data_IF_552574827586
#
_entry.id   IF_552574827586
#
_cell.length_a   1.000
_cell.length_b   1.000
_cell.length_c   1.000
_cell.angle_alpha   90.00
_cell.angle_beta   90.00
_cell.angle_gamma   90.00
#
_symmetry.space_group_name_H-M   'P 1'
#
loop_
_entity.id
_entity.type
_entity.pdbx_description
1 polymer ?
#
# COMPACT_ATOMS: atom_id res chain seq x y z
N UNK A 1 -53.48 -25.22 27.12
CA UNK A 1 -54.83 -25.74 27.10
C UNK A 1 -55.94 -24.45 26.54
N UNK A 2 -56.39 -24.81 25.68
CA UNK A 2 -57.60 -23.86 24.32
C UNK A 2 -56.70 -23.37 23.56
N UNK A 3 -56.64 -23.98 22.27
CA UNK A 3 -57.59 -23.65 20.92
C UNK A 3 -57.65 -22.77 20.76
N UNK A 4 -57.73 -22.39 19.78
CA UNK A 4 -57.67 -22.30 17.93
C UNK A 4 -58.92 -21.54 17.61
N UNK A 5 -59.27 -20.54 16.75
CA UNK A 5 -60.09 -20.51 15.60
C UNK A 5 -59.38 -19.45 14.25
N UNK A 6 -59.69 -20.20 13.11
CA UNK A 6 -59.29 -19.67 12.15
C UNK A 6 -60.30 -18.91 10.93
N UNK A 7 -59.99 -18.28 10.31
CA UNK A 7 -60.41 -17.38 9.25
C UNK A 7 -60.06 -17.25 7.76
N UNK A 8 -60.79 -18.37 7.16
CA UNK A 8 -60.63 -18.23 5.61
C UNK A 8 -61.73 -17.21 4.94
N UNK A 9 -61.31 -16.50 3.79
CA UNK A 9 -62.07 -16.12 2.88
C UNK A 9 -61.20 -16.23 1.43
N UNK A 10 -61.86 -16.97 0.76
CA UNK A 10 -61.89 -16.67 -0.71
C UNK A 10 -62.64 -15.61 -1.76
N UNK A 11 -61.49 -15.61 -3.01
CA UNK A 11 -62.58 -15.66 -4.25
C UNK A 11 -61.72 -14.78 -4.70
N UNK A 12 -61.69 -14.51 -6.31
CA UNK A 12 -62.05 -13.16 -6.95
C UNK A 12 -61.05 -12.88 -8.45
N UNK A 13 -60.80 -13.60 -9.63
CA UNK A 13 -59.97 -13.20 -10.31
C UNK A 13 -60.66 -11.47 -11.13
N UNK A 14 -59.91 -11.32 -12.48
CA UNK A 14 -59.85 -10.86 -13.84
C UNK A 14 -58.62 -9.80 -13.93
N UNK A 15 -57.76 -10.13 -14.83
CA UNK A 15 -57.62 -9.62 -16.18
C UNK A 15 -57.47 -8.02 -16.50
N UNK A 16 -56.25 -6.90 -16.78
CA UNK A 16 -55.89 -6.47 -18.42
C UNK A 16 -54.67 -6.36 -18.34
N UNK A 17 -53.89 -6.78 -19.57
CA UNK A 17 -52.81 -6.45 -20.66
C UNK A 17 -53.19 -4.89 -20.96
N UNK A 18 -52.50 -3.62 -20.83
CA UNK A 18 -52.54 -2.51 -21.90
C UNK A 18 -51.38 -2.82 -22.35
N UNK A 19 -51.33 -3.16 -23.83
CA UNK A 19 -49.82 -2.53 -25.12
C UNK A 19 -50.74 -1.21 -25.31
N UNK A 20 -49.81 -0.40 -25.96
CA UNK A 20 -49.82 0.78 -26.09
C UNK A 20 -48.84 1.04 -27.52
N UNK A 21 -49.58 0.96 -29.00
CA UNK A 21 -48.64 1.36 -30.46
C UNK A 21 -48.55 2.66 -30.59
N UNK A 22 -47.36 2.18 -31.78
CA UNK A 22 -47.23 3.22 -32.29
C UNK A 22 -47.87 3.95 -33.19
N UNK A 23 -47.85 5.26 -33.91
CA UNK A 23 -48.67 5.99 -34.36
C UNK A 23 -47.41 7.10 -34.98
N UNK A 24 -47.01 6.85 -36.45
CA UNK A 24 -46.37 8.14 -37.10
C UNK A 24 -47.51 8.53 -38.08
N UNK A 25 -47.25 10.15 -37.76
CA UNK A 25 -48.00 11.30 -38.71
C UNK A 25 -46.97 12.11 -39.53
N UNK A 26 -46.38 11.97 -41.14
CA UNK A 26 -46.04 12.88 -41.83
C UNK A 26 -46.96 14.03 -42.56
N UNK A 27 -46.53 14.91 -42.81
CA UNK A 27 -46.77 16.06 -43.58
C UNK A 27 -46.87 17.43 -43.34
N UNK A 28 -46.41 18.61 -43.58
CA UNK A 28 -46.06 19.25 -44.87
C UNK A 28 -46.61 20.76 -44.92
N UNK A 29 -45.08 21.33 -44.96
CA UNK A 29 -45.35 22.66 -45.44
C UNK A 29 -45.08 23.95 -45.02
N UNK A 30 -43.68 24.27 -45.35
CA UNK A 30 -42.84 25.55 -45.97
C UNK A 30 -43.16 27.25 -45.20
N UNK A 31 -41.54 27.27 -45.45
CA UNK A 31 -40.84 28.98 -45.23
C UNK A 31 -41.19 29.50 -44.26
N UNK A 32 -39.40 29.87 -43.76
CA UNK A 32 -38.92 31.70 -44.04
C UNK A 32 -37.68 31.02 -43.56
N UNK A 33 -36.85 31.88 -44.70
CA UNK A 33 -35.31 32.24 -44.23
C UNK A 33 -34.96 32.30 -43.22
N UNK A 34 -33.85 32.37 -42.37
CA UNK A 34 -33.01 33.42 -41.85
C UNK A 34 -31.59 32.31 -41.21
N UNK A 35 -30.66 33.02 -41.57
CA UNK A 35 -29.60 32.87 -41.30
C UNK A 35 -29.19 33.05 -39.84
N UNK A 36 -28.80 32.07 -39.16
CA UNK A 36 -27.89 32.50 -37.93
C UNK A 36 -26.82 31.40 -38.05
N UNK A 37 -25.73 32.17 -37.49
CA UNK A 37 -24.22 31.61 -37.25
C UNK A 37 -24.43 30.28 -36.30
N UNK A 38 -24.16 29.11 -36.11
CA UNK A 38 -24.19 27.90 -35.47
C UNK A 38 -22.86 28.14 -34.62
N UNK A 39 -23.00 28.77 -33.96
CA UNK A 39 -21.29 28.96 -32.64
C UNK A 39 -21.40 27.02 -32.23
N UNK A 40 -20.53 26.48 -32.87
CA UNK A 40 -20.04 25.36 -32.00
C UNK A 40 -19.52 25.93 -30.94
N UNK A 41 -19.97 24.98 -29.76
CA UNK A 41 -19.38 25.38 -28.17
C UNK A 41 -17.99 23.97 -28.55
N UNK A 42 -16.98 25.24 -28.54
CA UNK A 42 -15.94 24.54 -28.03
C UNK A 42 -16.21 23.60 -26.76
N UNK A 43 -15.89 22.20 -26.79
CA UNK A 43 -15.41 21.33 -25.51
C UNK A 43 -14.18 22.07 -25.19
N UNK A 44 -14.34 22.66 -24.45
CA UNK A 44 -12.95 22.72 -23.17
C UNK A 44 -12.91 21.65 -22.55
N UNK A 45 -11.59 20.70 -23.05
CA UNK A 45 -10.94 19.58 -22.20
C UNK A 45 -10.92 20.41 -20.83
N UNK A 46 -11.03 19.51 -19.89
CA UNK A 46 -10.99 19.93 -18.50
C UNK A 46 -9.35 20.56 -18.07
N UNK A 47 -8.98 21.80 -17.94
CA UNK A 47 -7.88 21.78 -17.39
C UNK A 47 -7.32 20.93 -16.20
N UNK A 48 -6.71 19.88 -16.51
CA UNK A 48 -5.88 19.34 -16.32
C UNK A 48 -5.07 19.90 -14.91
N UNK A 49 -6.07 20.27 -13.29
CA UNK A 49 -5.09 21.27 -12.77
C UNK A 49 -4.19 20.15 -12.36
N UNK A 50 -2.91 20.39 -12.36
CA UNK A 50 -1.37 19.59 -11.70
C UNK A 50 -1.35 19.47 -10.46
N UNK A 51 -1.94 18.70 -9.87
CA UNK A 51 -2.13 18.11 -8.33
C UNK A 51 -1.01 18.28 -8.04
N UNK A 52 -0.13 19.43 -6.92
CA UNK A 52 1.29 19.14 -6.66
C UNK A 52 1.22 17.83 -5.60
N UNK A 53 2.17 17.03 -5.71
CA UNK A 53 2.06 15.57 -5.44
C UNK A 53 2.91 16.26 -3.99
N UNK A 54 1.94 16.04 -2.56
CA UNK A 54 2.76 16.27 -1.21
C UNK A 54 3.54 14.76 -1.46
N UNK A 55 4.73 14.91 -1.19
CA UNK A 55 5.78 14.25 -0.67
C UNK A 55 7.19 14.35 -1.80
N UNK A 56 6.65 15.48 -2.63
CA UNK A 56 8.03 15.06 -3.68
C UNK A 56 9.50 15.65 -3.52
N UNK A 57 9.76 16.45 -2.16
CA UNK A 57 11.03 17.17 -1.61
C UNK A 57 10.78 15.73 -0.94
N UNK A 58 12.52 16.02 -0.34
CA UNK A 58 13.23 15.38 0.69
C UNK A 58 13.14 16.31 1.77
N UNK A 59 12.32 15.51 3.09
CA UNK A 59 12.79 16.27 4.11
C UNK A 59 14.26 16.76 4.85
N UNK A 60 13.90 18.38 4.85
CA UNK A 60 15.05 18.87 4.92
C UNK A 60 15.58 20.20 4.09
N UNK A 61 15.15 20.07 2.81
CA UNK A 61 15.11 20.87 2.00
C UNK A 61 14.26 22.21 1.84
N UNK A 62 14.49 22.91 2.08
CA UNK A 62 13.93 24.37 2.04
C UNK A 62 13.25 24.91 0.40
N UNK A 63 12.27 24.31 0.21
CA UNK A 63 11.64 25.22 -1.54
C UNK A 63 10.74 26.12 -1.62
N UNK A 64 10.84 26.85 -0.70
CA UNK A 64 9.46 28.32 -0.09
C UNK A 64 10.90 28.94 -0.33
N UNK A 65 11.76 29.31 -0.16
CA UNK A 65 12.79 30.99 -0.12
C UNK A 65 13.18 31.27 -0.85
N UNK A 66 12.81 32.05 -1.94
CA UNK A 66 13.74 32.55 -2.51
C UNK A 66 15.47 32.54 -2.46
N UNK A 67 15.91 32.90 -3.49
CA UNK A 67 17.50 32.18 -2.87
C UNK A 67 18.05 33.74 -4.05
N UNK A 68 19.05 34.77 -3.39
CA UNK A 68 19.50 36.09 -4.26
C UNK A 68 21.42 35.64 -4.55
N UNK A 69 21.42 35.74 -5.84
CA UNK A 69 22.85 35.47 -6.06
C UNK A 69 22.88 36.99 -6.75
N UNK A 70 23.66 37.15 -6.03
CA UNK A 70 24.58 38.97 -7.31
C UNK A 70 22.96 39.96 -7.04
N UNK A 71 22.45 40.55 -8.06
CA UNK A 71 21.11 41.03 -8.30
C UNK A 71 20.21 40.28 -9.25
N UNK A 72 20.29 38.42 -8.56
CA UNK A 72 19.18 37.89 -9.42
C UNK A 72 18.62 37.04 -7.91
N UNK A 73 17.34 37.13 -8.65
CA UNK A 73 16.22 36.17 -7.41
C UNK A 73 15.98 35.19 -8.20
N UNK A 74 16.16 34.00 -8.11
CA UNK A 74 16.28 32.42 -8.20
C UNK A 74 14.95 31.38 -6.96
N UNK A 75 13.63 31.74 -7.91
CA UNK A 75 12.53 31.10 -7.25
C UNK A 75 12.20 29.97 -7.47
N UNK A 76 12.30 28.53 -6.88
CA UNK A 76 11.93 27.34 -7.20
C UNK A 76 10.33 27.19 -7.40
N UNK A 77 9.78 26.96 -7.94
CA UNK A 77 8.24 26.44 -8.24
C UNK A 77 7.61 25.31 -7.97
N UNK A 78 8.60 24.26 -7.76
CA UNK A 78 8.51 22.29 -7.04
C UNK A 78 8.74 21.79 -8.36
N UNK A 79 8.66 20.56 -8.41
CA UNK A 79 8.99 19.56 -8.91
C UNK A 79 7.50 19.12 -9.14
N UNK A 80 7.38 18.34 -10.82
CA UNK A 80 6.28 17.33 -11.10
C UNK A 80 7.00 16.17 -12.03
N UNK A 81 6.38 15.15 -11.50
CA UNK A 81 6.56 13.64 -11.88
C UNK A 81 5.40 13.61 -13.48
N UNK A 82 5.36 13.07 -14.31
CA UNK A 82 4.96 12.26 -14.82
C UNK A 82 5.07 10.77 -15.13
N UNK A 83 4.23 9.95 -14.61
CA UNK A 83 4.36 8.50 -14.54
C UNK A 83 4.33 8.33 -16.25
N UNK A 84 3.84 8.60 -17.16
CA UNK A 84 3.53 7.81 -18.54
C UNK A 84 4.42 8.44 -19.36
N UNK A 85 5.09 9.65 -19.30
CA UNK A 85 6.70 9.83 -19.71
C UNK A 85 7.48 9.31 -19.35
N UNK A 86 7.67 8.81 -17.64
CA UNK A 86 8.13 8.57 -16.69
C UNK A 86 9.32 9.68 -16.49
N UNK A 87 9.24 10.92 -16.13
CA UNK A 87 9.65 11.88 -15.94
C UNK A 87 9.58 13.09 -14.96
N UNK A 88 10.87 13.67 -14.62
CA UNK A 88 10.54 14.57 -13.59
C UNK A 88 11.20 16.17 -13.78
N UNK A 89 10.21 16.72 -13.92
CA UNK A 89 10.63 18.76 -14.25
C UNK A 89 10.46 19.73 -12.93
N UNK A 90 11.65 19.78 -12.85
CA UNK A 90 12.37 21.19 -11.91
C UNK A 90 11.91 22.08 -12.57
N UNK A 91 10.87 23.33 -11.78
CA UNK A 91 10.58 24.76 -12.19
C UNK A 91 11.43 25.99 -11.40
N UNK A 92 11.97 26.71 -11.89
CA UNK A 92 12.46 28.28 -11.40
C UNK A 92 11.98 28.93 -12.43
N UNK A 93 12.11 30.22 -11.33
CA UNK A 93 11.63 31.42 -11.98
C UNK A 93 12.72 32.31 -11.49
N UNK A 94 13.67 33.36 -12.38
CA UNK A 94 14.81 34.02 -12.41
C UNK A 94 14.29 35.25 -12.32
N UNK A 95 14.64 36.56 -11.55
CA UNK A 95 13.86 37.27 -12.16
C UNK A 95 15.17 38.10 -11.87
N UNK A 96 15.48 39.11 -12.33
CA UNK A 96 16.80 40.54 -12.68
C UNK A 96 15.97 41.69 -11.99
N UNK A 97 16.59 42.30 -10.40
CA UNK A 97 16.60 43.45 -9.97
C UNK A 97 17.13 44.67 -10.63
N UNK A 98 15.78 45.52 -10.84
CA UNK A 98 15.97 46.78 -11.53
C UNK A 98 17.32 47.47 -11.51
N UNK A 99 17.76 47.43 -10.74
CA UNK A 99 19.58 48.09 -10.65
C UNK A 99 20.71 47.10 -11.49
N UNK A 100 19.95 45.66 -11.66
CA UNK A 100 21.35 44.92 -12.09
C UNK A 100 22.35 45.38 -13.74
N UNK A 101 23.21 44.32 -13.95
CA UNK A 101 23.72 44.47 -15.25
C UNK A 101 23.31 43.49 -15.27
N UNK A 102 23.95 42.53 -16.78
CA UNK A 102 23.15 41.17 -17.21
C UNK A 102 24.12 40.30 -16.44
N UNK A 103 23.87 39.38 -17.33
CA UNK A 103 24.53 37.99 -16.49
C UNK A 103 25.52 37.31 -17.91
N UNK A 104 26.62 37.28 -18.12
CA UNK A 104 27.61 36.61 -18.71
C UNK A 104 26.87 35.17 -18.78
N UNK A 105 27.00 34.36 -17.79
CA UNK A 105 26.19 33.22 -17.81
C UNK A 105 25.30 33.16 -16.97
N UNK A 106 24.40 32.47 -16.26
CA UNK A 106 24.05 31.54 -15.24
C UNK A 106 23.81 29.74 -16.03
N UNK A 107 24.33 29.00 -14.54
CA UNK A 107 24.36 27.49 -14.36
C UNK A 107 23.56 27.11 -13.50
N UNK A 108 22.89 25.82 -14.21
CA UNK A 108 22.37 25.25 -12.67
C UNK A 108 23.73 23.89 -13.47
N UNK A 109 23.99 22.86 -12.00
CA UNK A 109 24.20 22.26 -11.73
C UNK A 109 23.32 20.55 -11.95
N UNK A 110 24.30 19.50 -12.96
CA UNK A 110 23.44 18.67 -13.15
C UNK A 110 23.88 17.79 -12.33
N UNK A 111 23.91 16.86 -10.98
CA UNK A 111 24.12 16.25 -9.83
C UNK A 111 24.27 14.73 -10.70
N UNK A 112 25.39 14.61 -9.96
CA UNK A 112 25.76 12.87 -10.46
C UNK A 112 24.63 12.07 -10.48
N UNK A 113 23.66 12.21 -9.46
CA UNK A 113 22.72 11.30 -9.35
C UNK A 113 21.40 11.76 -10.29
N UNK A 114 21.78 12.45 -11.54
CA UNK A 114 20.84 12.47 -12.33
C UNK A 114 21.38 12.85 -13.87
N UNK A 115 22.76 12.85 -13.47
CA UNK A 115 23.72 12.97 -14.91
C UNK A 115 23.28 12.27 -16.00
N UNK A 116 23.08 10.74 -15.58
CA UNK A 116 22.58 10.15 -16.82
C UNK A 116 21.24 9.96 -17.38
N UNK A 117 20.14 10.96 -16.80
CA UNK A 117 19.06 11.01 -17.24
C UNK A 117 18.29 12.63 -17.19
N UNK A 118 19.70 13.11 -17.42
CA UNK A 118 19.18 14.81 -18.37
C UNK A 118 18.42 14.40 -20.05
N UNK A 119 17.27 15.15 -19.82
CA UNK A 119 16.32 14.37 -20.95
C UNK A 119 15.66 15.93 -21.52
N UNK A 120 15.95 17.21 -21.02
CA UNK A 120 16.08 18.27 -21.35
C UNK A 120 15.56 19.58 -20.69
N UNK A 121 15.85 21.27 -21.00
CA UNK A 121 15.79 22.15 -20.46
C UNK A 121 15.12 22.93 -21.30
N UNK A 122 14.35 23.76 -20.23
CA UNK A 122 13.78 25.56 -20.94
C UNK A 122 14.16 26.58 -20.11
N UNK A 123 14.57 27.57 -21.27
CA UNK A 123 15.05 28.10 -22.28
C UNK A 123 16.25 27.02 -23.09
N UNK A 124 15.61 27.10 -24.48
CA UNK A 124 17.09 26.21 -25.11
C UNK A 124 17.94 26.75 -25.67
N UNK A 125 17.34 28.67 -26.03
CA UNK A 125 18.16 29.42 -26.45
C UNK A 125 19.13 29.83 -26.05
N UNK A 126 20.37 29.98 -26.52
CA UNK A 126 21.36 30.52 -26.15
C UNK A 126 21.69 30.09 -24.87
N UNK A 127 21.58 28.55 -24.57
CA UNK A 127 22.12 27.79 -23.51
C UNK A 127 23.23 26.98 -24.30
N UNK A 128 23.54 26.29 -23.18
CA UNK A 128 24.85 24.70 -23.43
C UNK A 128 24.84 23.92 -21.94
N UNK A 129 24.63 22.59 -22.77
CA UNK A 129 24.89 21.62 -21.89
C UNK A 129 25.92 21.01 -21.81
N UNK A 130 26.81 20.97 -20.42
CA UNK A 130 27.69 19.97 -19.94
C UNK A 130 27.36 18.81 -19.22
N UNK A 131 28.48 17.69 -18.94
CA UNK A 131 27.84 16.75 -18.45
C UNK A 131 27.72 17.19 -16.97
N UNK A 132 28.06 18.12 -16.43
CA UNK A 132 27.53 18.69 -14.81
C UNK A 132 27.04 19.90 -14.61
N UNK A 133 26.47 20.62 -15.98
CA UNK A 133 25.67 21.70 -15.76
C UNK A 133 24.87 22.31 -17.20
N UNK A 134 23.80 22.92 -16.69
CA UNK A 134 22.96 23.76 -17.69
C UNK A 134 23.81 25.01 -17.93
N UNK A 135 23.80 26.00 -18.60
CA UNK A 135 24.88 27.18 -18.81
C UNK A 135 23.76 27.95 -19.74
N UNK A 136 23.20 28.79 -19.43
CA UNK A 136 22.08 29.70 -20.47
C UNK A 136 22.88 31.24 -20.18
N UNK A 137 23.06 32.13 -21.22
CA UNK A 137 23.54 33.02 -21.23
C UNK A 137 23.02 34.41 -22.16
N UNK A 138 21.65 34.20 -22.53
CA UNK A 138 20.70 35.20 -22.73
C UNK A 138 20.01 35.98 -21.37
N UNK A 139 20.60 37.00 -21.78
CA UNK A 139 19.98 37.86 -20.77
C UNK A 139 18.16 37.87 -20.11
N UNK A 140 17.94 38.34 -19.14
CA UNK A 140 17.01 38.41 -18.77
C UNK A 140 17.05 40.15 -18.21
N UNK A 141 15.49 40.74 -18.84
CA UNK A 141 15.49 42.51 -19.22
C UNK A 141 15.83 42.87 -17.89
N UNK A 142 16.44 44.07 -17.50
CA UNK A 142 15.51 44.60 -16.43
C UNK A 142 14.47 44.27 -15.69
N UNK A 143 14.36 44.11 -14.34
CA UNK A 143 13.08 43.91 -13.84
C UNK A 143 12.06 43.30 -14.12
N UNK A 144 12.46 42.48 -14.83
CA UNK A 144 11.95 41.12 -15.57
C UNK A 144 12.01 39.82 -15.16
N UNK A 145 11.31 38.79 -15.34
CA UNK A 145 11.54 37.45 -14.74
C UNK A 145 11.56 36.43 -16.22
N UNK A 146 11.69 35.08 -15.73
CA UNK A 146 12.19 34.29 -16.77
C UNK A 146 11.91 33.09 -15.92
N UNK A 147 10.75 32.09 -16.72
CA UNK A 147 10.53 30.93 -15.82
C UNK A 147 11.66 29.53 -16.71
N UNK A 148 12.60 28.84 -15.94
CA UNK A 148 13.32 27.88 -16.53
C UNK A 148 13.26 26.77 -16.08
N UNK A 149 12.96 25.51 -16.70
CA UNK A 149 12.93 24.09 -16.61
C UNK A 149 13.80 23.26 -17.02
N UNK A 150 14.21 22.22 -15.79
CA UNK A 150 14.90 21.17 -16.13
C UNK A 150 14.52 19.98 -16.43
N UNK A 151 14.11 18.85 -17.21
CA UNK A 151 13.67 17.74 -16.90
C UNK A 151 14.49 16.72 -17.19
N UNK A 152 14.30 15.52 -16.24
CA UNK A 152 15.13 13.81 -15.96
C UNK A 152 13.86 12.99 -16.33
N UNK A 153 14.82 12.09 -17.07
CA UNK A 153 14.11 10.52 -16.96
C UNK A 153 14.21 10.39 -15.71
N UNK A 154 13.33 9.29 -15.07
CA UNK A 154 12.32 8.78 -14.21
C UNK A 154 12.52 9.63 -12.83
N UNK A 155 11.98 9.37 -11.81
CA UNK A 155 11.61 9.70 -10.96
C UNK A 155 12.60 10.75 -9.73
N UNK A 156 12.81 11.90 -10.14
CA UNK A 156 13.38 12.53 -8.96
C UNK A 156 13.15 13.35 -7.95
N UNK A 157 13.43 13.24 -6.20
CA UNK A 157 13.20 13.70 -5.21
C UNK A 157 13.88 14.99 -5.48
N UNK A 158 13.39 15.72 -4.78
CA UNK A 158 13.74 17.58 -4.51
C UNK A 158 15.02 17.11 -3.81
N UNK A 159 16.51 17.10 -3.98
CA UNK A 159 17.44 17.94 -3.03
C UNK A 159 17.84 19.03 -3.56
N UNK A 160 19.43 19.66 -3.33
CA UNK A 160 19.75 21.15 -3.16
C UNK A 160 21.23 20.68 -4.19
N UNK A 161 21.10 21.48 -5.40
CA UNK A 161 21.96 21.49 -6.56
C UNK A 161 22.85 22.89 -6.41
N UNK A 162 23.68 23.23 -7.01
CA UNK A 162 24.57 24.88 -7.01
C UNK A 162 23.84 25.46 -8.59
N UNK A 163 23.63 26.71 -7.77
CA UNK A 163 23.46 27.46 -9.00
C UNK A 163 24.30 28.63 -8.96
N UNK A 164 24.83 28.72 -9.94
CA UNK A 164 25.97 30.06 -10.11
C UNK A 164 26.15 30.81 -11.37
N UNK A 165 26.06 32.33 -11.09
CA UNK A 165 25.66 33.29 -11.69
C UNK A 165 27.14 34.29 -11.89
N UNK A 166 27.54 34.69 -12.95
CA UNK A 166 28.59 35.93 -13.32
C UNK A 166 27.56 36.89 -13.97
N UNK A 167 27.59 38.30 -13.11
CA UNK A 167 27.18 38.95 -14.01
C UNK A 167 28.23 39.97 -14.90
N UNK A 168 27.57 40.24 -15.87
CA UNK A 168 27.55 41.10 -16.90
C UNK A 168 28.55 42.55 -16.29
N UNK A 169 30.35 42.33 -16.91
CA UNK A 169 30.65 43.76 -16.30
C UNK A 169 31.51 43.32 -14.69
N UNK A 170 31.34 42.22 -14.18
CA UNK A 170 32.20 41.67 -12.91
C UNK A 170 32.98 40.62 -13.15
N UNK A 171 33.94 40.28 -12.66
CA UNK A 171 34.66 39.10 -13.21
C UNK A 171 34.41 38.10 -12.22
N UNK A 172 33.43 38.66 -10.86
CA UNK A 172 33.05 37.55 -9.74
C UNK A 172 31.88 36.61 -10.23
N UNK A 173 31.97 35.26 -9.85
CA UNK A 173 31.37 34.08 -10.05
C UNK A 173 30.56 33.95 -8.40
N UNK A 174 29.43 34.10 -8.51
CA UNK A 174 28.82 33.47 -7.16
C UNK A 174 28.07 31.95 -7.24
N UNK A 175 28.04 31.13 -6.20
CA UNK A 175 27.37 30.29 -6.56
C UNK A 175 26.99 30.16 -4.66
N UNK A 176 25.41 29.78 -5.13
CA UNK A 176 24.62 29.67 -4.15
C UNK A 176 23.62 27.99 -4.46
N UNK A 177 23.27 27.44 -3.21
CA UNK A 177 22.26 26.01 -3.22
C UNK A 177 20.95 26.75 -3.53
N UNK A 178 20.45 26.12 -4.43
CA UNK A 178 19.30 25.85 -4.58
C UNK A 178 18.38 24.50 -4.59
N UNK A 179 17.13 24.54 -4.36
CA UNK A 179 16.65 23.44 -4.38
C UNK A 179 16.38 22.54 -5.79
N UNK A 180 16.65 21.36 -6.17
CA UNK A 180 17.20 20.26 -7.75
C UNK A 180 16.88 19.35 -7.44
N UNK A 181 17.59 18.59 -8.50
CA UNK A 181 17.44 16.89 -8.12
C UNK A 181 18.38 16.07 -7.44
N UNK A 182 18.02 15.53 -6.47
CA UNK A 182 18.65 14.45 -5.63
C UNK A 182 19.57 14.44 -5.19
N UNK A 183 20.36 15.87 -5.34
CA UNK A 183 21.68 15.99 -4.69
C UNK A 183 21.96 16.32 -3.57
N UNK A 184 22.69 15.76 -2.25
CA UNK A 184 22.51 15.34 -1.09
C UNK A 184 20.97 14.73 -0.21
N UNK A 185 21.11 14.43 -1.41
CA UNK A 185 19.19 12.83 -0.09
C UNK A 185 19.64 11.77 -0.34
N UNK A 186 19.30 11.25 0.57
CA UNK A 186 19.46 10.08 1.28
C UNK A 186 18.39 9.29 1.67
N UNK A 187 18.26 8.02 1.54
CA UNK A 187 17.06 7.29 1.79
C UNK A 187 17.15 6.46 3.32
N UNK A 188 16.10 6.45 3.93
CA UNK A 188 16.04 5.78 5.43
C UNK A 188 15.27 4.34 5.15
N UNK A 189 15.51 3.18 5.15
CA UNK A 189 14.37 2.44 4.79
C UNK A 189 14.27 1.14 5.77
N UNK A 190 13.11 0.47 5.84
CA UNK A 190 13.52 -0.31 6.58
C UNK A 190 11.40 -1.86 6.38
N UNK A 191 11.29 -2.15 6.94
CA UNK A 191 9.94 -3.33 7.19
C UNK A 191 9.58 -3.24 8.53
N UNK A 192 8.10 -3.13 8.50
CA UNK A 192 7.55 -3.62 9.67
C UNK A 192 7.10 -4.79 9.62
N UNK A 193 7.43 -6.06 10.16
CA UNK A 193 6.82 -7.67 9.70
C UNK A 193 6.40 -8.25 11.26
N UNK A 194 5.55 -9.63 10.92
CA UNK A 194 5.31 -10.41 11.66
C UNK A 194 6.32 -11.31 12.19
N UNK A 195 6.94 -11.10 13.47
CA UNK A 195 8.08 -11.78 13.83
C UNK A 195 7.19 -13.36 14.41
N UNK A 196 6.82 -14.16 13.94
CA UNK A 196 5.97 -15.23 14.24
C UNK A 196 6.94 -16.19 15.78
N UNK A 197 8.23 -16.13 15.60
CA UNK A 197 8.82 -16.78 16.71
C UNK A 197 9.36 -15.97 17.65
N UNK A 198 9.44 -14.40 17.42
CA UNK A 198 9.63 -13.83 18.69
C UNK A 198 11.22 -13.56 18.62
N UNK A 199 12.09 -13.62 17.49
CA UNK A 199 13.37 -14.04 17.47
C UNK A 199 14.14 -12.53 17.59
N UNK A 200 13.46 -11.49 17.39
CA UNK A 200 13.51 -9.93 17.35
C UNK A 200 14.65 -9.95 16.37
N UNK A 201 14.61 -10.74 15.09
CA UNK A 201 14.93 -10.54 13.79
C UNK A 201 14.18 -11.28 12.90
N UNK A 202 14.31 -10.26 11.44
CA UNK A 202 13.09 -11.00 10.30
C UNK A 202 13.40 -12.45 9.93
N UNK A 203 13.10 -13.05 9.13
CA UNK A 203 13.05 -14.00 8.34
C UNK A 203 12.53 -14.01 6.86
N UNK A 204 12.99 -13.20 6.27
CA UNK A 204 12.64 -12.60 4.73
C UNK A 204 11.75 -14.05 4.11
N UNK A 205 12.04 -15.14 4.61
CA UNK A 205 11.40 -16.48 3.43
C UNK A 205 10.54 -16.78 4.59
N UNK A 206 10.09 -16.43 5.41
CA UNK A 206 8.87 -16.80 6.44
C UNK A 206 7.85 -15.83 6.82
N UNK A 207 8.59 -14.33 7.19
CA UNK A 207 7.99 -13.21 7.95
C UNK A 207 7.22 -12.64 6.82
N UNK A 208 6.24 -12.35 6.81
CA UNK A 208 5.16 -10.85 6.11
C UNK A 208 5.60 -10.01 6.63
N UNK A 209 5.82 -9.03 5.62
CA UNK A 209 5.30 -7.46 6.47
C UNK A 209 4.26 -6.91 7.02
N UNK A 210 4.12 -5.80 7.25
CA UNK A 210 2.52 -5.28 8.17
C UNK A 210 2.33 -3.92 6.78
N UNK A 211 1.18 -4.04 6.91
CA UNK A 211 0.85 -2.88 5.37
C UNK A 211 -0.27 -2.04 6.88
N UNK A 212 -0.01 -0.69 6.14
CA UNK A 212 -1.11 0.36 6.86
C UNK A 212 -0.40 0.73 7.83
N UNK A 213 1.12 0.83 9.03
CA UNK A 213 1.27 0.89 10.11
C UNK A 213 2.19 2.28 9.65
N UNK A 214 1.78 3.24 10.50
CA UNK A 214 2.72 4.34 10.38
C UNK A 214 3.69 4.24 11.31
N UNK A 215 4.80 4.83 10.58
CA UNK A 215 6.66 5.04 11.18
C UNK A 215 6.72 6.38 10.75
N UNK A 216 7.14 6.62 12.33
CA UNK A 216 7.75 7.96 12.20
C UNK A 216 9.31 8.15 12.61
N UNK A 217 9.67 9.39 11.79
CA UNK A 217 11.00 9.78 11.59
C UNK A 217 11.41 11.35 12.58
N UNK A 218 11.93 11.33 13.25
CA UNK A 218 12.41 12.25 13.67
C UNK A 218 14.05 12.69 13.61
N UNK A 219 14.34 13.96 12.87
CA UNK A 219 15.58 14.18 12.51
C UNK A 219 15.49 15.87 12.17
N UNK A 220 16.77 16.68 13.01
CA UNK A 220 16.85 17.71 13.00
C UNK A 220 15.44 18.80 13.61
N UNK A 221 14.94 18.34 14.62
CA UNK A 221 13.65 18.89 14.78
C UNK A 221 12.38 18.74 14.12
N UNK A 222 12.74 18.03 12.88
CA UNK A 222 11.48 17.63 12.16
C UNK A 222 10.88 16.65 12.24
N UNK A 223 9.74 16.41 12.42
CA UNK A 223 9.22 14.88 12.43
C UNK A 223 8.47 14.93 11.23
N UNK A 224 8.48 13.30 10.54
CA UNK A 224 7.91 12.61 9.54
C UNK A 224 7.16 11.62 9.79
N UNK A 225 6.50 11.47 9.05
CA UNK A 225 5.68 10.26 9.03
C UNK A 225 4.73 9.49 7.70
N UNK A 226 5.30 8.04 7.67
CA UNK A 226 5.21 7.40 6.55
C UNK A 226 4.29 5.98 7.05
N UNK A 227 3.53 5.69 6.19
CA UNK A 227 2.72 4.63 5.89
C UNK A 227 3.47 3.18 5.36
N UNK A 228 3.40 1.93 6.09
CA UNK A 228 3.89 0.91 5.43
C UNK A 228 2.79 0.20 4.40
N UNK A 229 3.61 0.00 3.38
CA UNK A 229 3.18 -0.46 2.02
C UNK A 229 2.54 -2.13 2.29
N UNK A 230 1.56 -2.67 1.46
CA UNK A 230 1.18 -4.00 1.48
C UNK A 230 2.26 -4.97 2.31
N UNK A 231 3.19 -5.04 1.22
CA UNK A 231 4.89 -5.73 2.10
C UNK A 231 5.32 -5.17 2.91
N UNK A 232 4.61 -4.37 3.96
CA UNK A 232 5.52 -3.84 5.15
C UNK A 232 6.44 -2.94 5.20
N UNK A 233 6.76 -2.73 3.79
CA UNK A 233 8.33 -1.55 3.27
C UNK A 233 7.72 -0.04 3.76
N UNK A 234 8.80 0.71 4.04
CA UNK A 234 8.86 1.90 4.28
C UNK A 234 9.86 2.67 4.07
N UNK A 235 9.98 3.53 3.62
CA UNK A 235 11.26 4.86 2.98
C UNK A 235 11.11 6.33 2.88
N UNK A 236 11.91 6.73 3.92
CA UNK A 236 11.90 8.26 4.12
C UNK A 236 13.26 9.06 3.51
N UNK A 237 12.97 10.01 2.60
CA UNK A 237 13.91 10.75 1.90
C UNK A 237 14.59 12.20 2.60
N UNK A 238 15.51 11.96 2.61
CA UNK A 238 16.04 13.19 3.74
C UNK A 238 17.59 13.72 3.16
N UNK A 239 17.25 15.35 3.29
CA UNK A 239 18.43 15.84 3.29
C UNK A 239 19.54 16.11 4.14
N UNK A 240 20.50 15.46 3.62
CA UNK A 240 21.55 15.98 4.92
C UNK A 240 22.44 16.94 4.33
N UNK A 241 22.50 18.08 3.18
CA UNK A 241 23.35 18.37 3.11
C UNK A 241 24.64 18.24 2.76
N UNK A 242 25.44 16.64 3.04
CA UNK A 242 26.91 16.46 3.10
C UNK A 242 27.53 16.19 4.67
N UNK A 243 26.56 16.29 5.61
CA UNK A 243 27.09 16.50 7.06
C UNK A 243 26.60 15.33 7.59
N UNK A 244 26.77 14.87 8.66
CA UNK A 244 26.30 13.48 9.05
C UNK A 244 25.00 13.82 10.06
N UNK A 245 24.31 13.25 9.95
CA UNK A 245 22.89 14.11 10.43
C UNK A 245 22.36 12.77 11.32
N UNK A 246 22.09 12.84 12.36
CA UNK A 246 21.32 12.16 13.85
C UNK A 246 19.72 11.97 13.35
N UNK A 247 19.19 11.01 13.34
CA UNK A 247 18.15 10.37 13.44
C UNK A 247 17.37 9.53 14.28
N UNK A 248 16.03 9.16 14.56
CA UNK A 248 15.43 8.21 15.54
C UNK A 248 14.02 7.81 14.69
N UNK A 249 13.85 6.58 13.95
CA UNK A 249 13.14 5.98 13.59
C UNK A 249 12.04 5.42 14.57
N UNK A 250 10.93 5.56 15.00
CA UNK A 250 9.82 4.50 16.08
C UNK A 250 8.77 3.86 14.87
N UNK A 251 7.71 2.91 15.61
CA UNK A 251 6.44 2.47 15.51
C UNK A 251 5.70 3.55 17.20
N UNK A 252 5.17 4.38 16.52
CA UNK A 252 4.30 4.97 17.27
C UNK A 252 2.98 4.13 18.36
N UNK A 253 2.79 3.45 19.61
CA UNK A 253 1.58 2.64 20.17
C UNK A 253 0.10 3.52 19.40
N UNK A 254 0.06 5.16 19.59
CA UNK A 254 -0.67 5.54 18.92
C UNK A 254 -0.51 6.90 18.28
N UNK A 255 -1.10 7.17 17.18
CA UNK A 255 -1.25 8.36 16.16
C UNK A 255 -2.57 9.23 16.11
N UNK A 256 -1.92 9.94 15.37
CA UNK A 256 -3.42 11.02 15.24
C UNK A 256 -4.05 10.65 14.52
N UNK A 257 -3.74 9.35 13.42
CA UNK A 257 -4.45 9.14 12.19
C UNK A 257 -5.40 7.49 12.74
N UNK A 258 -6.55 7.75 12.93
CA UNK A 258 -7.42 6.73 13.28
C UNK A 258 -7.48 5.73 11.90
N UNK A 259 -7.16 5.87 11.20
CA UNK A 259 -6.99 4.67 9.79
C UNK A 259 -6.03 3.69 9.60
N UNK A 260 -4.93 4.32 10.73
CA UNK A 260 -3.85 3.51 10.02
C UNK A 260 -4.22 1.96 11.35
N UNK A 261 -3.15 1.28 11.37
CA UNK A 261 -2.85 0.05 12.06
C UNK A 261 -2.36 -0.08 13.38
N UNK A 262 -2.15 0.82 13.89
CA UNK A 262 -1.43 1.35 15.00
C UNK A 262 -1.26 0.36 16.33
N UNK A 263 -2.75 1.33 16.88
CA UNK A 263 -3.44 0.92 18.12
C UNK A 263 -4.19 -0.13 17.87
N UNK A 264 -4.23 -1.16 16.84
CA UNK A 264 -4.93 -2.28 17.15
C UNK A 264 -3.34 -3.17 16.82
N UNK A 265 -2.62 -2.85 16.38
CA UNK A 265 -1.72 -3.62 16.64
C UNK A 265 -1.17 -3.82 17.43
N UNK A 266 -0.50 -2.73 18.66
CA UNK A 266 0.34 -2.74 20.26
C UNK A 266 -0.95 -3.52 20.73
N UNK A 267 -2.23 -3.28 20.46
CA UNK A 267 -3.34 -4.60 21.07
C UNK A 267 -2.98 -5.83 21.22
N UNK A 268 -2.81 -6.03 20.01
CA UNK A 268 -2.60 -7.39 19.84
C UNK A 268 -1.30 -8.57 19.32
N UNK A 269 -0.73 -7.40 19.32
CA UNK A 269 1.15 -7.63 19.40
C UNK A 269 2.05 -7.19 20.03
N UNK A 270 3.54 -7.94 20.33
CA UNK A 270 4.23 -7.09 21.14
C UNK A 270 5.40 -6.74 20.34
N UNK A 271 5.84 -5.45 20.15
CA UNK A 271 7.28 -5.16 19.81
C UNK A 271 8.64 -6.30 20.27
N UNK A 272 9.26 -7.14 19.43
CA UNK A 272 10.18 -7.74 19.52
C UNK A 272 11.48 -7.20 19.01
N UNK A 273 11.72 -6.11 17.90
CA UNK A 273 12.85 -5.77 17.03
C UNK A 273 12.26 -4.00 16.77
N UNK A 274 13.55 -2.88 17.44
CA UNK A 274 13.08 -2.20 17.43
C UNK A 274 12.39 -1.47 18.51
N UNK A 275 12.13 -2.08 19.63
CA UNK A 275 10.85 -1.11 20.88
C UNK A 275 11.61 -0.16 21.25
N UNK A 276 10.96 0.81 21.54
CA UNK A 276 11.81 2.23 21.94
C UNK A 276 12.40 2.95 20.98
N UNK A 277 12.41 2.18 19.42
CA UNK A 277 12.87 3.17 18.22
C UNK A 277 14.38 2.92 17.86
N UNK A 278 14.38 2.96 16.41
CA UNK A 278 16.03 2.79 16.08
C UNK A 278 16.63 4.52 15.89
N UNK A 279 17.56 4.75 16.96
CA UNK A 279 18.61 5.89 16.42
C UNK A 279 19.94 5.38 16.03
N UNK A 280 20.43 5.86 14.56
CA UNK A 280 21.28 6.02 13.82
C UNK A 280 21.74 7.49 13.42
N UNK A 281 23.01 7.40 12.49
CA UNK A 281 23.32 8.60 11.79
C UNK A 281 23.29 8.26 10.19
N UNK A 282 23.06 9.23 9.65
CA UNK A 282 23.04 8.81 8.49
C UNK A 282 24.22 10.31 7.67
N UNK A 283 25.16 9.77 6.97
CA UNK A 283 26.47 10.41 6.38
C UNK A 283 26.39 9.63 4.57
N UNK A 284 26.27 8.79 4.64
CA UNK A 284 26.17 8.19 3.15
C UNK A 284 27.26 6.56 3.29
N UNK A 285 26.20 5.42 2.77
CA UNK A 285 25.04 5.64 1.76
C UNK A 285 23.66 5.90 2.21
N UNK A 286 22.59 5.56 1.17
CA UNK A 286 21.53 5.15 1.97
C UNK A 286 21.28 3.97 2.63
N UNK A 287 20.71 4.18 3.98
CA UNK A 287 20.28 3.15 5.27
C UNK A 287 19.42 2.11 4.93
N UNK A 288 19.47 0.80 5.26
CA UNK A 288 18.63 -0.10 4.62
C UNK A 288 18.34 -1.36 6.21
N UNK A 289 17.55 -1.76 6.18
CA UNK A 289 17.35 -2.94 7.58
C UNK A 289 16.92 -2.25 8.72
N UNK A 290 16.06 -1.09 8.63
CA UNK A 290 15.75 -0.67 10.24
C UNK A 290 14.52 -1.15 10.11
N UNK A 291 14.64 -2.45 11.10
CA UNK A 291 13.08 -3.34 11.04
C UNK A 291 12.35 -2.99 12.19
N UNK A 292 11.41 -3.31 12.43
CA UNK A 292 10.60 -3.64 13.12
C UNK A 292 9.46 -5.00 13.49
N UNK A 293 10.25 -5.78 14.27
CA UNK A 293 9.32 -7.03 14.50
C UNK A 293 8.20 -6.96 15.35
N UNK A 294 7.53 -7.52 15.21
CA UNK A 294 5.76 -7.45 16.07
C UNK A 294 5.00 -9.24 16.61
N UNK A 295 5.59 -9.72 17.59
CA UNK A 295 4.52 -11.34 17.94
C UNK A 295 3.26 -10.79 18.57
N UNK A 296 2.66 -12.07 17.56
CA UNK A 296 1.33 -11.85 18.00
C UNK A 296 1.16 -12.64 19.39
N UNK A 297 0.44 -11.87 20.46
CA UNK A 297 -0.40 -11.92 21.78
C UNK A 297 -0.91 -13.07 21.49
N UNK A 298 -1.28 -14.09 20.75
CA UNK A 298 -2.07 -14.82 20.53
C UNK A 298 -3.28 -15.52 21.76
N UNK A 299 -2.58 -15.16 22.58
CA UNK A 299 -2.93 -15.85 24.10
C UNK A 299 -4.54 -14.57 24.46
N UNK A 300 -3.94 -13.40 24.56
CA UNK A 300 -5.07 -12.30 24.37
C UNK A 300 -5.82 -12.34 22.76
N UNK A 301 -5.56 -12.38 21.71
CA UNK A 301 -5.96 -12.85 21.06
C UNK A 301 -7.39 -13.21 20.84
N UNK A 302 -7.04 -14.49 21.19
CA UNK A 302 -7.94 -15.92 21.27
C UNK A 302 -9.15 -15.08 22.34
N UNK A 303 -8.56 -15.18 22.90
CA UNK A 303 -9.55 -14.33 24.48
C UNK A 303 -10.16 -13.09 23.80
N UNK A 304 -10.13 -12.35 23.51
CA UNK A 304 -10.69 -11.60 22.50
C UNK A 304 -11.88 -11.74 21.77
N UNK A 305 -11.39 -13.17 20.49
CA UNK A 305 -12.35 -13.90 19.82
C UNK A 305 -14.04 -14.30 20.96
N UNK A 306 -13.33 -15.01 21.74
CA UNK A 306 -14.20 -16.06 22.92
C UNK A 306 -15.26 -15.04 23.20
N UNK A 307 -14.22 -13.51 24.16
CA UNK A 307 -15.58 -12.59 24.41
C UNK A 307 -16.01 -11.51 23.46
N UNK A 308 -15.97 -11.52 22.51
CA UNK A 308 -16.78 -11.33 21.11
C UNK A 308 -17.33 -9.58 21.32
N UNK A 309 -16.27 -9.28 22.41
CA UNK A 309 -16.95 -7.62 22.58
C UNK A 309 -16.25 -6.44 21.59
N UNK A 310 -14.62 -6.98 21.39
CA UNK A 310 -14.15 -6.00 20.78
C UNK A 310 -14.03 -6.64 19.17
N UNK A 311 -13.81 -7.69 19.47
CA UNK A 311 -13.65 -8.45 17.91
C UNK A 311 -14.41 -9.44 17.99
N UNK A 312 -15.19 -9.92 16.78
CA UNK A 312 -16.57 -9.97 16.68
C UNK A 312 -15.83 -10.54 15.26
N UNK A 313 -16.22 -12.55 15.11
CA UNK A 313 -15.94 -13.07 14.12
C UNK A 313 -17.51 -13.59 13.26
N UNK A 314 -17.28 -13.42 12.40
CA UNK A 314 -18.35 -13.74 11.43
C UNK A 314 -17.48 -15.24 10.61
N UNK A 315 -17.16 -16.13 11.10
CA UNK A 315 -15.83 -16.90 10.23
C UNK A 315 -16.48 -18.73 10.42
N UNK A 316 -16.15 -19.20 9.61
CA UNK A 316 -16.84 -20.22 9.31
C UNK A 316 -15.35 -21.85 9.18
N UNK A 317 -15.48 -22.65 10.10
CA UNK A 317 -14.64 -23.57 10.07
C UNK A 317 -14.10 -24.55 8.89
N UNK A 318 -12.69 -25.32 8.55
CA UNK A 318 -13.03 -25.78 7.39
C UNK A 318 -13.88 -26.72 6.71
N UNK A 319 -14.82 -27.42 7.66
CA UNK A 319 -16.08 -28.26 6.90
C UNK A 319 -16.71 -27.49 6.35
N UNK A 320 -17.45 -26.36 6.57
CA UNK A 320 -18.32 -25.87 5.94
C UNK A 320 -17.91 -25.38 4.63
N UNK A 321 -16.36 -24.89 4.27
CA UNK A 321 -16.10 -24.67 3.29
C UNK A 321 -15.56 -25.78 2.49
N UNK A 322 -15.19 -27.39 2.71
CA UNK A 322 -15.19 -28.39 2.13
C UNK A 322 -16.67 -28.59 1.69
N UNK A 323 -17.60 -28.37 2.29
CA UNK A 323 -19.14 -28.69 1.84
C UNK A 323 -19.60 -27.91 0.63
N UNK A 324 -19.30 -26.42 0.77
CA UNK A 324 -19.60 -25.50 -0.05
C UNK A 324 -19.09 -25.67 -1.42
N UNK A 325 -17.61 -26.17 -1.33
CA UNK A 325 -17.04 -26.10 -2.87
C UNK A 325 -17.63 -27.68 -3.69
N UNK A 326 -17.64 -28.45 -2.65
CA UNK A 326 -18.11 -29.88 -2.94
C UNK A 326 -19.77 -30.01 -3.46
N UNK A 327 -20.13 -29.44 -3.22
CA UNK A 327 -21.76 -28.88 -3.44
C UNK A 327 -21.94 -28.27 -4.36
N UNK A 328 -21.33 -27.05 -4.55
CA UNK A 328 -21.23 -26.18 -5.60
C UNK A 328 -20.72 -26.78 -7.15
N UNK A 329 -20.21 -27.67 -6.73
CA UNK A 329 -19.60 -28.71 -7.99
C UNK A 329 -20.31 -29.48 -8.36
N UNK A 330 -21.48 -30.39 -7.42
CA UNK A 330 -22.65 -30.93 -7.73
C UNK A 330 -24.03 -30.53 -8.24
N UNK A 331 -23.85 -29.11 -8.27
CA UNK A 331 -25.15 -28.15 -8.35
C UNK A 331 -26.12 -28.27 -7.62
N UNK A 332 -25.96 -28.25 -6.15
CA UNK A 332 -26.72 -28.32 -5.01
C UNK A 332 -26.70 -27.04 -4.84
N UNK A 333 -28.10 -26.88 -3.87
CA UNK A 333 -27.86 -25.80 -3.27
C UNK A 333 -26.93 -25.37 -2.39
N UNK A 334 -26.20 -24.21 -2.24
CA UNK A 334 -24.92 -23.73 -1.16
C UNK A 334 -25.44 -22.24 -1.19
N UNK A 335 -24.58 -21.55 0.16
CA UNK A 335 -24.44 -20.26 0.25
C UNK A 335 -23.82 -19.57 -0.76
N UNK A 336 -22.32 -20.18 -1.82
CA UNK A 336 -21.92 -19.01 -2.66
C UNK A 336 -21.93 -20.52 -4.14
N UNK A 337 -22.19 -19.79 -5.18
CA UNK A 337 -22.01 -20.54 -6.31
C UNK A 337 -20.75 -21.02 -6.65
N UNK A 338 -20.44 -21.63 -7.72
CA UNK A 338 -19.17 -22.37 -8.20
C UNK A 338 -18.45 -21.29 -8.71
N UNK A 339 -19.05 -20.16 -9.07
CA UNK A 339 -18.13 -18.94 -10.07
C UNK A 339 -18.04 -18.02 -8.73
N UNK A 340 -18.44 -18.13 -7.96
CA UNK A 340 -17.59 -17.10 -6.35
C UNK A 340 -16.81 -17.92 -5.50
N UNK A 341 -16.60 -19.30 -5.87
CA UNK A 341 -15.20 -20.08 -4.86
C UNK A 341 -14.73 -19.97 -5.60
N UNK A 342 -14.68 -20.03 -7.26
CA UNK A 342 -13.54 -19.60 -8.15
C UNK A 342 -12.79 -18.03 -7.84
N UNK A 343 -13.92 -17.11 -8.58
CA UNK A 343 -13.00 -16.14 -7.92
C UNK A 343 -12.17 -15.60 -6.29
N UNK A 344 -12.90 -16.60 -5.32
CA UNK A 344 -12.13 -16.37 -3.81
C UNK A 344 -11.30 -17.03 -3.99
N UNK A 345 -10.57 -18.22 -5.06
CA UNK A 345 -9.21 -19.04 -5.21
C UNK A 345 -8.44 -17.84 -5.57
N UNK A 346 -8.56 -17.43 -7.00
CA UNK A 346 -7.84 -16.03 -7.57
C UNK A 346 -7.91 -14.79 -6.97
N UNK A 347 -8.74 -14.49 -5.70
CA UNK A 347 -8.32 -13.56 -5.02
C UNK A 347 -7.46 -13.94 -3.71
N UNK A 348 -6.95 -14.86 -3.21
CA UNK A 348 -6.34 -16.17 -2.62
C UNK A 348 -5.02 -16.03 -3.38
N UNK A 349 -4.68 -15.84 -4.05
CA UNK A 349 -3.29 -16.09 -5.49
C UNK A 349 -3.12 -14.52 -5.18
N UNK A 350 -4.19 -13.64 -5.36
CA UNK A 350 -3.24 -12.20 -5.36
C UNK A 350 -2.71 -11.66 -3.68
N UNK A 351 -2.93 -12.30 -2.99
CA UNK A 351 -2.72 -11.78 -1.28
C UNK A 351 -1.24 -12.20 -1.07
N UNK A 352 -0.95 -11.51 -0.77
CA UNK A 352 0.77 -10.89 -0.55
C UNK A 352 1.13 -11.67 0.52
N UNK A 353 1.05 -12.75 0.61
CA UNK A 353 1.59 -13.64 1.34
C UNK A 353 2.64 -15.15 1.68
N UNK A 354 3.61 -15.05 2.53
CA UNK A 354 4.54 -15.84 2.18
C UNK A 354 4.23 -17.58 1.77
N UNK A 355 3.20 -17.83 2.90
CA UNK A 355 2.72 -19.09 2.35
C UNK A 355 1.95 -19.38 0.69
N UNK A 356 2.26 -19.70 0.00
CA UNK A 356 1.01 -19.77 -1.13
C UNK A 356 0.52 -21.29 -1.55
N UNK A 357 -0.48 -21.59 -1.33
CA UNK A 357 -1.19 -22.76 -1.79
C UNK A 357 -0.93 -23.30 -3.40
N UNK A 358 -0.67 -24.09 -3.87
CA UNK A 358 -0.55 -24.46 -4.87
C UNK A 358 -2.06 -25.01 -5.49
N UNK A 359 -2.73 -25.02 -6.24
CA UNK A 359 -3.84 -25.59 -6.69
C UNK A 359 -4.09 -25.62 -7.91
N UNK A 360 -2.76 -25.27 -8.76
CA UNK A 360 -2.76 -26.00 -10.10
C UNK A 360 -3.37 -24.36 -11.00
N UNK A 361 -3.56 -25.00 -12.60
CA UNK A 361 -4.07 -23.93 -13.30
C UNK A 361 -5.45 -23.88 -13.96
N UNK A 362 -5.89 -25.47 -14.12
CA UNK A 362 -6.99 -25.64 -14.18
C UNK A 362 -8.22 -25.72 -13.23
N UNK A 363 -9.02 -24.63 -13.76
CA UNK A 363 -10.69 -24.84 -12.62
C UNK A 363 -11.20 -25.60 -11.59
N UNK A 364 -11.46 -26.93 -12.50
CA UNK A 364 -12.08 -27.89 -11.90
C UNK A 364 -10.80 -28.53 -11.07
N UNK A 365 -9.46 -28.56 -11.56
CA UNK A 365 -8.98 -29.12 -10.26
C UNK A 365 -8.03 -27.99 -9.04
N UNK A 366 -8.58 -26.68 -9.19
CA UNK A 366 -8.22 -25.99 -8.17
C UNK A 366 -9.39 -25.66 -6.96
N UNK A 367 -11.01 -26.22 -7.47
CA UNK A 367 -11.40 -26.59 -6.80
C UNK A 367 -11.76 -27.61 -5.83
N UNK A 368 -11.34 -29.08 -6.38
CA UNK A 368 -11.60 -30.09 -5.85
C UNK A 368 -9.76 -29.72 -5.10
N UNK A 369 -8.97 -29.36 -5.56
CA UNK A 369 -8.04 -29.27 -4.35
C UNK A 369 -8.20 -28.75 -3.00
N UNK A 370 -8.32 -27.84 -3.21
CA UNK A 370 -9.06 -26.78 -2.43
C UNK A 370 -10.16 -27.79 -1.00
N UNK A 371 -10.77 -28.49 -2.37
CA UNK A 371 -11.84 -29.36 -1.42
C UNK A 371 -10.46 -30.49 -0.59
N UNK A 372 -10.08 -31.21 -0.79
CA UNK A 372 -9.07 -31.89 -0.56
C UNK A 372 -8.38 -31.33 0.77
N UNK A 373 -7.55 -30.10 0.55
CA UNK A 373 -6.69 -29.00 1.72
C UNK A 373 -7.44 -28.86 2.91
N UNK A 374 -9.12 -28.65 2.65
CA UNK A 374 -9.58 -28.99 3.97
C UNK A 374 -10.78 -29.67 4.31
N UNK A 375 -10.70 -31.02 3.43
CA UNK A 375 -11.19 -32.15 4.34
C UNK A 375 -10.19 -32.72 5.43
N UNK A 376 -10.29 -32.60 6.24
CA UNK A 376 -9.66 -33.32 7.29
C UNK A 376 -10.02 -34.78 7.60
N UNK A 377 -8.81 -35.51 8.02
CA UNK A 377 -9.27 -36.88 8.16
C UNK A 377 -9.02 -37.45 9.61
N UNK A 378 -9.49 -38.25 10.16
CA UNK A 378 -9.33 -38.81 11.33
C UNK A 378 -7.84 -38.60 12.09
N UNK A 379 -6.70 -39.00 10.81
CA UNK A 379 -5.65 -39.19 11.01
C UNK A 379 -4.64 -37.93 10.05
N UNK A 380 -5.04 -36.42 10.28
CA UNK A 380 -4.61 -35.92 9.99
C UNK A 380 -3.36 -35.40 10.56
N UNK A 381 -2.18 -34.99 9.44
CA UNK A 381 -1.03 -34.11 10.80
C UNK A 381 -1.42 -33.05 11.17
N UNK A 382 -0.03 -32.32 11.93
CA UNK A 382 -0.21 -30.99 12.18
C UNK A 382 -0.18 -29.93 10.86
N UNK A 383 0.64 -30.17 10.20
CA UNK A 383 0.37 -29.75 8.53
C UNK A 383 -0.99 -29.56 8.05
N UNK A 384 -1.14 -30.57 7.89
CA UNK A 384 -3.00 -30.79 6.98
C UNK A 384 -3.67 -30.08 7.65
N UNK A 385 -3.98 -29.95 9.47
CA UNK A 385 -4.54 -29.09 10.15
C UNK A 385 -4.14 -27.56 9.88
N UNK A 386 -3.04 -27.16 9.97
CA UNK A 386 -2.64 -25.95 9.48
C UNK A 386 -3.44 -25.70 8.43
N UNK A 387 -2.74 -26.42 7.26
CA UNK A 387 -2.97 -25.87 6.25
C UNK A 387 -4.63 -26.32 5.90
N UNK A 388 -5.46 -26.82 6.01
CA UNK A 388 -6.99 -26.64 6.15
C UNK A 388 -7.28 -25.30 6.92
N UNK A 389 -6.89 -25.65 7.98
CA UNK A 389 -7.35 -23.59 8.90
C UNK A 389 -7.11 -22.55 8.04
N UNK A 390 -5.66 -22.09 7.64
CA UNK A 390 -5.21 -21.27 6.79
C UNK A 390 -5.95 -21.00 5.71
N UNK A 391 -5.87 -22.24 4.80
CA UNK A 391 -7.01 -21.87 3.37
C UNK A 391 -8.56 -21.61 3.89
N UNK A 392 -8.83 -22.05 5.61
CA UNK A 392 -10.48 -21.97 5.56
C UNK A 392 -10.29 -20.10 5.97
N UNK A 393 -9.47 -19.69 6.81
CA UNK A 393 -8.99 -18.49 7.10
C UNK A 393 -9.21 -17.55 6.10
N UNK A 394 -8.36 -18.01 4.86
CA UNK A 394 -8.12 -16.66 3.45
C UNK A 394 -9.38 -16.91 2.91
N UNK A 395 -10.26 -18.10 2.93
CA UNK A 395 -11.79 -18.18 2.34
C UNK A 395 -12.77 -17.51 3.06
N UNK A 396 -12.29 -17.00 4.26
CA UNK A 396 -13.20 -16.54 4.97
C UNK A 396 -12.89 -14.63 5.00
N UNK A 397 -11.49 -14.42 5.13
CA UNK A 397 -11.16 -13.15 4.49
C UNK A 397 -11.75 -13.04 2.97
N UNK A 398 -11.84 -13.25 1.81
CA UNK A 398 -11.70 -12.75 0.66
C UNK A 398 -13.01 -13.38 0.21
N UNK A 399 -14.07 -13.81 0.84
CA UNK A 399 -15.63 -14.12 0.63
C UNK A 399 -15.97 -12.63 2.03
N UNK A 400 -15.64 -12.00 2.22
CA UNK A 400 -16.13 -10.52 3.12
C UNK A 400 -16.37 -10.95 4.60
N UNK A 401 -16.22 -12.21 4.79
CA UNK A 401 -16.21 -12.58 6.27
C UNK A 401 -14.86 -12.36 6.94
N UNK A 402 -14.85 -12.76 8.63
CA UNK A 402 -13.77 -12.48 9.01
C UNK A 402 -13.94 -11.74 10.39
N UNK A 403 -12.67 -11.11 10.51
CA UNK A 403 -12.72 -10.52 12.11
C UNK A 403 -13.66 -9.22 11.82
N UNK A 404 -14.50 -8.46 12.55
CA UNK A 404 -14.99 -7.09 12.64
C UNK A 404 -14.77 -6.76 13.96
N UNK A 405 -14.99 -5.05 14.16
CA UNK A 405 -15.22 -4.28 15.11
C UNK A 405 -16.63 -4.29 15.82
N UNK A 406 -16.88 -3.95 17.04
CA UNK A 406 -18.25 -3.70 17.75
C UNK A 406 -19.11 -3.37 16.51
N UNK A 407 -19.06 -2.06 15.61
CA UNK A 407 -20.42 -1.67 14.60
C UNK A 407 -19.99 -2.20 13.56
N UNK A 408 -19.56 -3.31 13.47
CA UNK A 408 -19.77 -4.11 11.89
C UNK A 408 -18.91 -4.04 11.02
N UNK A 409 -17.66 -2.94 11.27
CA UNK A 409 -16.65 -2.64 10.45
C UNK A 409 -15.65 -3.85 9.93
N UNK A 410 -15.14 -4.14 9.10
CA UNK A 410 -14.45 -5.33 8.42
C UNK A 410 -12.82 -4.80 9.23
N UNK A 411 -12.37 -4.85 10.01
CA UNK A 411 -10.65 -5.13 10.36
C UNK A 411 -9.76 -5.96 9.17
N UNK A 412 -9.56 -4.68 8.37
CA UNK A 412 -8.70 -5.06 7.30
C UNK A 412 -7.49 -5.92 7.04
N UNK A 413 -7.20 -4.72 8.15
CA UNK A 413 -5.40 -4.69 8.21
C UNK A 413 -5.05 -6.36 9.21
N UNK A 414 -6.08 -6.49 10.48
CA UNK A 414 -6.25 -7.33 11.40
C UNK A 414 -6.20 -8.93 10.97
N UNK A 415 -7.42 -8.75 9.82
CA UNK A 415 -7.88 -10.15 9.32
C UNK A 415 -6.29 -10.12 8.26
N UNK A 416 -5.46 -9.55 7.77
CA UNK A 416 -4.46 -10.02 6.73
C UNK A 416 -3.18 -10.01 7.97
N UNK A 417 -3.09 -9.38 8.70
CA UNK A 417 -1.72 -9.89 9.89
C UNK A 417 -2.16 -11.43 10.92
N UNK A 418 -3.18 -11.54 11.03
CA UNK A 418 -3.58 -13.16 11.29
C UNK A 418 -3.97 -14.04 9.93
N UNK A 419 -3.60 -14.00 8.89
CA UNK A 419 -3.06 -14.78 7.57
C UNK A 419 -1.69 -14.73 7.42
N UNK A 420 -1.38 -13.54 7.96
CA UNK A 420 0.28 -13.68 7.61
C UNK A 420 0.97 -14.38 9.05
N UNK A 421 0.75 -13.79 10.03
CA UNK A 421 1.04 -15.30 10.96
C UNK A 421 0.62 -16.71 10.88
N UNK A 422 -0.14 -16.84 10.51
CA UNK A 422 -0.94 -18.14 9.73
C UNK A 422 0.16 -18.71 8.55
N UNK A 423 1.03 -17.84 7.77
CA UNK A 423 1.53 -18.27 7.00
C UNK A 423 3.06 -18.58 7.42
N UNK A 424 3.17 -17.68 8.21
CA UNK A 424 4.29 -18.07 8.72
C UNK A 424 5.24 -19.20 9.43
N UNK A 425 3.73 -19.51 9.96
CA UNK A 425 4.14 -21.12 10.74
C UNK A 425 3.72 -21.84 9.69
N UNK A 426 3.03 -21.92 8.76
CA UNK A 426 2.90 -22.53 7.50
C UNK A 426 3.94 -22.79 6.26
N UNK A 427 5.06 -22.21 6.63
CA UNK A 427 6.55 -21.88 5.68
C UNK A 427 7.37 -23.05 6.74
N UNK A 428 7.59 -22.93 8.09
CA UNK A 428 8.27 -23.41 9.13
C UNK A 428 7.99 -25.04 9.05
N UNK A 429 6.28 -25.49 9.17
CA UNK A 429 6.30 -26.58 8.98
C UNK A 429 6.22 -27.73 7.23
N UNK A 430 5.90 -26.82 6.84
CA UNK A 430 6.65 -27.08 4.88
C UNK A 430 7.54 -26.09 4.37
N UNK A 431 8.96 -26.19 4.36
CA UNK A 431 9.50 -25.58 3.81
C UNK A 431 9.92 -25.52 2.64
N UNK A 432 10.09 -24.77 1.73
CA UNK A 432 10.15 -25.34 0.28
C UNK A 432 11.48 -26.23 0.06
N UNK A 433 10.97 -27.36 -0.84
CA UNK A 433 11.92 -28.94 -0.29
C UNK A 433 13.27 -28.46 -0.95
N UNK A 434 14.44 -28.43 0.33
CA UNK A 434 15.50 -29.10 -0.12
C UNK A 434 15.24 -30.89 0.94
N UNK A 435 14.72 -31.56 0.09
CA UNK A 435 14.91 -33.02 0.18
C UNK A 435 14.06 -33.97 1.23
N UNK A 436 13.10 -34.38 1.20
CA UNK A 436 12.29 -34.70 2.36
C UNK A 436 12.67 -35.89 3.42
N UNK A 437 11.85 -36.21 4.47
CA UNK A 437 12.19 -37.48 5.16
C UNK A 437 10.37 -37.38 5.66
N UNK A 438 9.83 -38.20 5.77
CA UNK A 438 8.38 -38.76 5.75
C UNK A 438 8.31 -39.43 7.33
N UNK A 439 7.87 -39.28 8.38
CA UNK A 439 7.90 -40.20 9.62
C UNK A 439 6.39 -40.38 9.95
N UNK A 440 5.70 -41.48 9.93
CA UNK A 440 4.23 -41.66 10.42
C UNK A 440 4.58 -41.73 12.00
N UNK A 441 3.28 -41.65 12.59
CA UNK A 441 3.22 -42.37 13.91
C UNK A 441 1.55 -42.27 13.82
N UNK A 442 1.15 -43.58 14.84
CA UNK A 442 -0.32 -43.31 15.01
C UNK A 442 -0.66 -43.52 16.65
N UNK A 443 -2.03 -42.68 16.94
CA UNK A 443 -2.72 -43.05 17.88
C UNK A 443 -4.00 -43.18 17.69
N UNK A 444 -5.04 -43.29 18.94
CA UNK A 444 -6.30 -43.67 19.06
C UNK A 444 -7.13 -42.89 20.03
N UNK A 445 -7.43 -41.76 19.93
CA UNK A 445 -8.31 -41.14 21.12
C UNK A 445 -8.79 -39.95 20.33
N UNK A 446 -10.44 -39.27 20.86
CA UNK A 446 -11.08 -38.13 19.89
C UNK A 446 -10.64 -37.20 20.80
N UNK A 447 -9.81 -36.66 20.83
CA UNK A 447 -9.19 -35.64 21.49
C UNK A 447 -9.25 -33.95 20.31
N UNK A 448 -10.01 -32.43 21.16
CA UNK A 448 -9.54 -31.52 20.83
C UNK A 448 -8.34 -31.65 19.95
N UNK A 449 -7.87 -31.34 18.74
CA UNK A 449 -6.78 -31.15 17.64
C UNK A 449 -5.75 -30.23 18.71
N UNK A 450 -5.22 -30.38 19.30
CA UNK A 450 -4.05 -29.24 19.92
C UNK A 450 -2.74 -29.66 19.05
N UNK A 451 -1.75 -28.73 18.62
CA UNK A 451 -0.96 -28.88 17.73
C UNK A 451 0.35 -29.39 19.41
N UNK A 452 1.16 -30.73 18.99
CA UNK A 452 1.94 -31.63 20.37
C UNK A 452 2.86 -31.63 19.79
N UNK A 453 3.89 -31.42 18.82
CA UNK A 453 5.25 -31.53 18.39
C UNK A 453 5.75 -30.48 17.52
N UNK A 454 5.34 -29.51 17.52
CA UNK A 454 6.22 -28.12 16.86
C UNK A 454 6.72 -27.20 17.56
N UNK A 455 7.38 -26.42 17.22
CA UNK A 455 8.05 -24.92 18.19
C UNK A 455 6.71 -24.47 18.49
N UNK A 456 6.85 -24.02 19.58
CA UNK A 456 6.39 -23.23 20.85
C UNK A 456 4.86 -21.95 19.71
N UNK A 457 5.97 -21.15 18.80
CA UNK A 457 5.23 -20.30 18.15
C UNK A 457 4.29 -20.88 17.18
N UNK A 458 4.95 -21.77 16.77
CA UNK A 458 4.05 -22.68 15.37
C UNK A 458 2.66 -23.03 15.57
N UNK A 459 3.08 -23.87 17.13
CA UNK A 459 1.68 -24.47 17.57
C UNK A 459 0.77 -22.87 18.19
N UNK A 460 1.06 -22.01 18.59
CA UNK A 460 0.54 -20.58 18.77
C UNK A 460 -0.37 -20.48 17.34
N UNK A 461 0.43 -19.97 16.58
CA UNK A 461 -0.03 -19.72 15.55
C UNK A 461 -1.59 -20.38 14.73
N UNK A 462 -1.25 -21.85 15.14
CA UNK A 462 -2.24 -23.13 14.67
C UNK A 462 -3.36 -22.81 15.50
N UNK A 463 -2.96 -22.53 16.91
CA UNK A 463 -4.37 -22.48 18.02
C UNK A 463 -5.12 -20.93 17.58
N UNK A 464 -4.09 -20.06 17.46
CA UNK A 464 -4.79 -18.55 17.00
C UNK A 464 -5.66 -18.78 15.57
N UNK A 465 -5.09 -19.58 14.59
CA UNK A 465 -6.02 -19.76 13.42
C UNK A 465 -7.75 -20.92 13.29
N UNK A 466 -7.48 -21.75 14.51
CA UNK A 466 -8.09 -22.34 15.11
C UNK A 466 -9.04 -21.59 15.83
N UNK A 467 -9.12 -20.74 16.50
CA UNK A 467 -9.94 -19.65 17.13
C UNK A 467 -10.30 -18.88 16.38
N UNK A 468 -9.76 -18.38 14.96
CA UNK A 468 -10.48 -17.24 14.29
C UNK A 468 -11.21 -17.74 13.15
N UNK A 469 -11.11 -19.21 13.07
CA UNK A 469 -12.63 -19.90 12.25
C UNK A 469 -13.64 -20.58 12.60
N UNK A 470 -13.56 -20.23 14.12
CA UNK A 470 -14.83 -20.97 14.91
C UNK A 470 -14.48 -22.06 15.57
N UNK A 471 -12.80 -22.36 15.74
CA UNK A 471 -12.82 -23.79 16.58
C UNK A 471 -12.55 -23.53 18.01
N UNK A 472 -12.31 -22.46 18.40
CA UNK A 472 -12.49 -21.86 19.72
C UNK A 472 -14.22 -22.50 20.43
N UNK A 473 -14.15 -23.50 21.60
CA UNK A 473 -15.58 -23.49 21.69
C UNK A 473 -16.02 -22.74 23.07
N UNK A 474 -17.29 -21.56 22.20
CA UNK A 474 -17.72 -20.57 23.29
C UNK A 474 -19.18 -21.56 22.86
N UNK A 475 -19.37 -21.82 24.18
CA UNK A 475 -20.30 -22.21 25.08
C UNK A 475 -22.33 -21.42 24.38
N UNK A 476 -22.36 -21.61 23.51
CA UNK A 476 -23.47 -20.69 22.91
C UNK A 476 -25.03 -22.01 23.13
N UNK A 477 -25.16 -21.36 24.34
CA UNK A 477 -26.60 -21.42 24.64
C UNK A 477 -27.76 -21.27 23.54
N UNK A 478 -28.41 -22.30 23.18
CA UNK A 478 -29.93 -22.53 22.57
C UNK A 478 -30.47 -23.66 22.66
#
# INVERSE_FOLDING_TARGET
>A
MNAIEQLKIQSGVIVRKSTIPLAIIISFGFLFFACNEMQNPVSELPVIESFAIPGASAIGVNDTEPVTIQDFKITFKGNSYDPVANTSTFKYTVTRNSSASGFNYMAFEIPECAAGDYAGHTPSESSSVTDNEIRWTSSIGTGSSRTHTVTYNGKKTTGMIDATIQGSGSGDIQTELIPGPCKGVYSISGTVYVDEDGSGGRDDSREGGIDNVTVRLDVNDKVATQKTSSNGTYTFNIYIGGEETGFTLSVPEKTADITDFNELLYDTYTPTEGDGGISDNISSPNLTGNNFGFEPKTDEIIQKFDDGNEIRLKTEVPSFWANEIKFADKGRRTVFIKSELENFLDKIDELDLTYKFNFGTDVDERLKKAEEILTLKRRSTELEVLRANLLAAKLNVVSGNGAFDENDNVLTDFNLIILKTGSAAAVTLDPPSTSGFSLMMNSTTYETHTFTTTSSSTKSSGDLLLSFNGGGGGLGSN
#
